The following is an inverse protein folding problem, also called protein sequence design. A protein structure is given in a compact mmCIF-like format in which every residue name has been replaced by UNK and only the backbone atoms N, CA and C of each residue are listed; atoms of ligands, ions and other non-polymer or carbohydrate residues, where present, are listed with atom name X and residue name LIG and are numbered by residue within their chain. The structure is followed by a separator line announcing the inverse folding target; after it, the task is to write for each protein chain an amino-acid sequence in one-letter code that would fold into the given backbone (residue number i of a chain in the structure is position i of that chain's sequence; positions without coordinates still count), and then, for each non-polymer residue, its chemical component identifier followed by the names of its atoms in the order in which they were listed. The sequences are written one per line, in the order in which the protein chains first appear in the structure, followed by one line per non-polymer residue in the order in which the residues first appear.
data_IF_702990178589
#
_entry.id   IF_702990178589
#
_cell.length_a   1.000
_cell.length_b   1.000
_cell.length_c   1.000
_cell.angle_alpha   90.00
_cell.angle_beta   90.00
_cell.angle_gamma   90.00
#
_symmetry.space_group_name_H-M   'P 1'
#
loop_
_entity.id
_entity.type
_entity.pdbx_description
1 polymer ?
#
# COMPACT_ATOMS: atom_id res chain seq x y z
N UNK A 1 19.57 44.91 -62.68
CA UNK A 1 18.22 44.77 -63.34
C UNK A 1 17.69 43.54 -62.13
N UNK A 2 17.67 43.66 -60.66
CA UNK A 2 16.10 44.14 -60.49
C UNK A 2 15.39 44.22 -61.29
N UNK A 3 14.29 43.69 -60.66
CA UNK A 3 12.89 44.49 -59.47
C UNK A 3 12.03 43.34 -58.90
N UNK A 4 12.18 42.97 -57.67
CA UNK A 4 11.40 43.42 -56.53
C UNK A 4 9.26 43.14 -56.94
N UNK A 5 9.01 42.46 -55.75
CA UNK A 5 9.00 42.35 -54.56
C UNK A 5 7.39 42.32 -53.69
N UNK A 6 6.96 42.04 -53.11
CA UNK A 6 5.32 41.99 -52.22
C UNK A 6 6.34 41.01 -51.38
N UNK A 7 6.29 40.92 -50.34
CA UNK A 7 6.34 41.79 -48.30
C UNK A 7 5.37 41.18 -48.03
N UNK A 8 6.20 40.51 -47.28
CA UNK A 8 5.67 40.88 -45.80
C UNK A 8 4.19 40.79 -45.55
N UNK A 9 3.00 39.90 -45.22
CA UNK A 9 2.29 40.30 -43.94
C UNK A 9 1.72 38.92 -43.61
N UNK A 10 1.57 38.00 -42.13
CA UNK A 10 0.79 37.35 -41.46
C UNK A 10 2.17 36.12 -40.85
N UNK A 11 2.63 37.01 -40.36
CA UNK A 11 3.43 36.31 -39.02
C UNK A 11 2.78 36.43 -38.25
N UNK A 12 2.02 35.79 -37.86
CA UNK A 12 1.08 36.18 -36.28
C UNK A 12 0.02 34.99 -36.28
N UNK A 13 -0.70 34.15 -35.03
CA UNK A 13 -1.74 33.83 -35.08
C UNK A 13 -1.95 32.29 -35.65
N UNK A 14 -1.54 31.55 -34.83
CA UNK A 14 -2.36 30.30 -34.81
C UNK A 14 -1.98 29.38 -33.62
N UNK A 15 -1.93 30.32 -32.26
CA UNK A 15 -2.61 29.07 -31.28
C UNK A 15 -3.17 28.47 -30.70
N UNK A 16 -4.02 27.66 -29.87
CA UNK A 16 -4.84 27.22 -29.22
C UNK A 16 -6.18 26.84 -30.37
N UNK A 17 -6.77 25.39 -30.61
CA UNK A 17 -7.81 24.58 -30.74
C UNK A 17 -7.75 23.08 -30.68
N UNK A 18 -7.51 23.02 -28.65
CA UNK A 18 -7.66 21.27 -28.62
C UNK A 18 -9.68 21.64 -28.45
N UNK A 19 -10.26 20.68 -28.68
CA UNK A 19 -11.83 20.75 -28.97
C UNK A 19 -11.72 19.26 -28.44
N UNK A 20 -12.62 19.58 -26.71
CA UNK A 20 -13.36 18.63 -25.64
C UNK A 20 -14.44 19.37 -25.65
N UNK A 21 -15.74 19.03 -25.85
CA UNK A 21 -16.95 19.36 -24.98
C UNK A 21 -17.15 20.85 -24.29
N UNK A 22 -17.97 21.86 -25.44
CA UNK A 22 -18.76 23.11 -25.08
C UNK A 22 -19.26 23.37 -23.54
N UNK A 23 -18.26 24.49 -22.85
CA UNK A 23 -18.63 25.23 -21.94
C UNK A 23 -17.71 26.14 -21.74
N UNK A 24 -17.88 27.45 -22.81
CA UNK A 24 -17.30 28.50 -22.92
C UNK A 24 -16.85 29.48 -21.27
N UNK A 25 -15.68 29.49 -20.99
CA UNK A 25 -15.39 30.41 -19.42
C UNK A 25 -14.15 31.73 -20.16
N UNK A 26 -15.13 33.04 -20.19
CA UNK A 26 -14.25 34.01 -20.66
C UNK A 26 -13.12 34.42 -19.61
N UNK A 27 -12.03 34.76 -19.75
CA UNK A 27 -11.17 35.14 -18.74
C UNK A 27 -10.85 36.31 -18.73
N UNK A 28 -11.47 37.22 -17.54
CA UNK A 28 -11.04 38.79 -17.43
C UNK A 28 -9.72 39.21 -17.82
N UNK A 29 -9.81 40.89 -18.57
CA UNK A 29 -8.58 41.21 -18.95
C UNK A 29 -8.32 42.03 -17.92
N UNK A 30 -7.16 41.15 -17.52
CA UNK A 30 -5.83 42.06 -16.85
C UNK A 30 -4.65 40.96 -16.67
N UNK A 31 -3.70 40.32 -17.34
CA UNK A 31 -3.04 39.34 -16.77
C UNK A 31 -1.72 39.85 -17.52
N UNK A 32 -0.78 39.90 -16.65
CA UNK A 32 0.94 40.97 -16.71
C UNK A 32 1.51 39.82 -17.25
N UNK A 33 2.51 40.32 -18.22
CA UNK A 33 3.18 38.88 -18.88
C UNK A 33 4.36 39.26 -18.68
N UNK A 34 5.27 40.05 -17.13
CA UNK A 34 6.63 39.98 -16.76
C UNK A 34 6.93 39.58 -14.97
N UNK A 35 6.23 38.27 -14.74
CA UNK A 35 6.72 37.59 -13.90
C UNK A 35 7.36 36.55 -13.89
N UNK A 36 8.96 36.36 -13.59
CA UNK A 36 9.57 35.06 -13.70
C UNK A 36 9.20 34.22 -12.59
N UNK A 37 8.44 32.76 -13.45
CA UNK A 37 7.71 31.92 -12.09
C UNK A 37 8.66 31.35 -11.38
N UNK A 38 8.31 31.68 -9.69
CA UNK A 38 8.76 30.93 -8.89
C UNK A 38 8.12 29.63 -9.37
N UNK A 39 9.11 28.97 -8.86
CA UNK A 39 9.03 26.88 -8.79
C UNK A 39 8.12 26.77 -8.14
N UNK A 40 6.80 26.98 -8.96
CA UNK A 40 5.46 25.69 -8.22
C UNK A 40 5.71 24.51 -7.68
N UNK A 41 6.03 24.34 -6.73
CA UNK A 41 6.05 23.17 -5.43
C UNK A 41 4.52 22.74 -6.58
N UNK A 42 4.33 21.88 -7.39
CA UNK A 42 3.38 21.04 -7.38
C UNK A 42 2.89 19.86 -6.18
N UNK A 43 2.28 20.16 -5.03
CA UNK A 43 1.71 19.97 -4.82
C UNK A 43 0.81 18.61 -4.94
N UNK A 44 1.63 17.55 -5.14
CA UNK A 44 0.74 15.99 -5.81
C UNK A 44 -0.49 16.18 -4.88
N UNK A 45 -1.79 16.19 -5.56
CA UNK A 45 -3.11 16.61 -4.96
C UNK A 45 -3.07 15.06 -5.23
N UNK A 46 -2.90 14.49 -3.36
CA UNK A 46 -3.32 12.65 -4.09
C UNK A 46 -4.91 12.71 -4.83
N UNK A 47 -4.60 11.78 -5.87
CA UNK A 47 -6.06 11.49 -6.33
C UNK A 47 -6.32 10.32 -5.20
N UNK A 48 -7.35 10.78 -4.54
CA UNK A 48 -8.61 10.10 -3.97
C UNK A 48 -8.95 9.64 -5.36
N UNK A 49 -9.52 8.41 -5.56
CA UNK A 49 -10.28 7.57 -6.75
C UNK A 49 -9.71 7.80 -8.20
N UNK A 50 -7.92 6.83 -7.89
CA UNK A 50 -7.69 6.28 -9.28
C UNK A 50 -7.19 4.55 -8.90
N UNK A 51 -8.40 3.75 -9.19
CA UNK A 51 -8.66 2.22 -8.93
C UNK A 51 -8.07 1.66 -7.52
N UNK A 52 -8.79 1.16 -6.88
CA UNK A 52 -8.37 0.27 -5.85
C UNK A 52 -7.38 -0.72 -6.34
N UNK A 53 -6.31 -0.81 -5.38
CA UNK A 53 -5.43 -1.92 -5.70
C UNK A 53 -5.74 -3.00 -4.66
N UNK A 54 -6.64 -3.65 -5.69
CA UNK A 54 -6.68 -5.51 -5.15
C UNK A 54 -5.53 -6.76 -5.65
N UNK A 55 -5.67 -7.59 -4.68
CA UNK A 55 -4.66 -9.12 -4.63
C UNK A 55 -5.05 -10.23 -5.61
N UNK A 56 -6.66 -9.58 -6.17
CA UNK A 56 -7.06 -10.04 -7.61
C UNK A 56 -6.76 -10.10 -9.16
N UNK A 57 -5.98 -8.54 -9.07
CA UNK A 57 -5.68 -7.80 -10.01
C UNK A 57 -4.42 -7.74 -10.30
N UNK A 58 -3.51 -7.44 -8.63
CA UNK A 58 -2.04 -7.70 -8.63
C UNK A 58 -1.55 -9.00 -9.03
N UNK A 59 -2.08 -10.11 -8.61
CA UNK A 59 -1.67 -11.61 -9.39
C UNK A 59 -2.94 -12.29 -10.13
N UNK A 60 -3.24 -11.22 -11.09
CA UNK A 60 -4.31 -11.99 -11.79
C UNK A 60 -3.03 -13.06 -13.13
N UNK A 61 -2.24 -12.99 -13.02
CA UNK A 61 -1.65 -14.13 -14.06
C UNK A 61 -0.45 -15.07 -13.18
N UNK A 62 -0.72 -14.84 -11.84
CA UNK A 62 0.27 -15.94 -10.82
C UNK A 62 -0.91 -16.98 -10.64
N UNK A 63 -0.62 -17.94 -10.76
CA UNK A 63 -1.77 -18.98 -10.28
C UNK A 63 -1.06 -19.48 -8.65
N UNK A 64 -2.04 -19.30 -8.00
CA UNK A 64 -1.71 -19.60 -6.70
C UNK A 64 -3.18 -20.83 -5.91
N UNK A 65 -4.00 -20.81 -7.29
CA UNK A 65 -4.85 -22.07 -6.77
C UNK A 65 -5.22 -22.88 -7.55
N UNK A 66 -5.30 -24.31 -7.83
CA UNK A 66 -5.70 -24.86 -9.03
C UNK A 66 -7.20 -25.16 -8.62
N UNK A 67 -7.54 -25.37 -7.11
CA UNK A 67 -9.07 -26.21 -6.97
C UNK A 67 -9.95 -25.49 -5.98
N UNK A 68 -11.13 -25.36 -5.75
CA UNK A 68 -11.49 -24.91 -4.72
C UNK A 68 -11.85 -26.01 -3.53
N UNK A 69 -11.14 -26.63 -2.70
CA UNK A 69 -11.32 -27.42 -1.54
C UNK A 69 -11.85 -27.31 -0.91
N UNK A 70 -12.07 -28.21 0.37
CA UNK A 70 -12.59 -28.11 1.67
C UNK A 70 -11.18 -27.18 2.50
N UNK A 71 -9.75 -26.76 2.50
CA UNK A 71 -9.08 -25.99 2.90
C UNK A 71 -8.92 -24.62 2.57
N UNK A 72 -9.66 -24.30 1.15
CA UNK A 72 -9.67 -22.70 0.07
C UNK A 72 -11.00 -22.63 1.49
N UNK A 73 -12.17 -23.45 1.07
CA UNK A 73 -13.45 -22.67 2.05
C UNK A 73 -13.04 -22.94 3.73
N UNK A 74 -12.51 -23.57 4.02
CA UNK A 74 -12.12 -23.47 5.49
C UNK A 74 -10.75 -22.11 5.72
N UNK A 75 -9.86 -22.12 5.01
CA UNK A 75 -8.89 -20.65 4.95
C UNK A 75 -10.14 -19.45 4.84
N UNK A 76 -11.07 -19.37 3.85
CA UNK A 76 -11.81 -18.61 3.74
C UNK A 76 -12.98 -18.05 4.90
N UNK A 77 -13.40 -18.99 5.76
CA UNK A 77 -14.10 -18.76 6.55
C UNK A 77 -13.50 -18.27 7.87
N UNK A 78 -12.44 -18.87 7.98
CA UNK A 78 -11.22 -18.20 9.17
C UNK A 78 -10.65 -17.04 8.80
N UNK A 79 -10.24 -16.69 7.31
CA UNK A 79 -10.29 -15.26 7.36
C UNK A 79 -10.90 -13.95 7.67
N UNK A 80 -12.16 -14.19 6.90
CA UNK A 80 -13.74 -13.54 7.16
C UNK A 80 -13.72 -13.14 9.21
N UNK A 81 -13.75 -14.33 9.49
CA UNK A 81 -13.48 -14.73 11.45
C UNK A 81 -12.69 -13.62 11.71
N UNK A 82 -11.38 -13.39 11.30
CA UNK A 82 -9.95 -12.49 11.85
C UNK A 82 -10.56 -11.25 11.68
N UNK A 83 -11.43 -10.95 10.48
CA UNK A 83 -11.42 -9.36 10.32
C UNK A 83 -12.82 -8.58 11.00
N UNK A 84 -13.74 -9.66 10.92
CA UNK A 84 -14.84 -9.52 12.67
C UNK A 84 -14.34 -9.30 13.68
N UNK A 85 -13.46 -10.15 14.04
CA UNK A 85 -12.59 -9.74 15.62
C UNK A 85 -11.96 -8.64 15.82
N UNK A 86 -11.30 -8.18 14.38
CA UNK A 86 -10.67 -6.76 14.23
C UNK A 86 -11.29 -5.72 14.07
N UNK A 87 -12.82 -5.83 13.18
CA UNK A 87 -13.62 -4.69 13.30
C UNK A 87 -15.20 -5.10 13.75
N UNK A 88 -15.41 -6.09 14.93
CA UNK A 88 -16.76 -5.96 15.37
C UNK A 88 -17.68 -5.29 14.95
N UNK A 89 -18.86 -5.59 14.60
CA UNK A 89 -19.94 -4.84 14.19
C UNK A 89 -20.99 -4.21 15.58
N UNK A 90 -20.63 -5.09 16.55
CA UNK A 90 -21.64 -4.90 17.57
C UNK A 90 -20.57 -4.89 19.31
N UNK A 91 -20.89 -4.15 19.99
CA UNK A 91 -20.43 -4.27 21.16
C UNK A 91 -20.62 -5.17 21.92
N UNK A 92 -20.41 -5.61 23.39
CA UNK A 92 -20.50 -6.24 24.27
C UNK A 92 -21.67 -6.81 24.61
N UNK A 93 -22.82 -5.25 24.35
CA UNK A 93 -23.65 -4.80 25.20
C UNK A 93 -24.79 -4.71 24.06
N UNK A 94 -24.61 -5.60 22.47
CA UNK A 94 -25.46 -5.61 21.64
C UNK A 94 -25.60 -3.92 20.67
N UNK A 95 -25.18 -3.40 21.33
CA UNK A 95 -24.62 -2.46 20.67
C UNK A 95 -24.08 -2.16 19.43
N UNK A 96 -24.62 -1.23 17.94
CA UNK A 96 -23.90 -1.19 16.75
C UNK A 96 -23.05 0.14 17.27
N UNK A 97 -21.31 -0.32 16.47
CA UNK A 97 -20.33 0.72 16.54
C UNK A 97 -20.49 0.93 14.89
N UNK A 98 -21.22 2.65 14.53
CA UNK A 98 -21.30 2.52 13.70
C UNK A 98 -19.64 2.79 12.91
N UNK A 99 -18.82 3.37 13.29
CA UNK A 99 -17.18 3.31 12.98
C UNK A 99 -16.76 2.01 12.36
N UNK A 100 -17.31 1.14 12.91
CA UNK A 100 -16.94 -0.16 12.35
C UNK A 100 -17.57 -0.73 10.86
N UNK A 101 -18.98 -0.28 11.11
CA UNK A 101 -19.70 -0.23 10.27
C UNK A 101 -19.25 -0.04 8.84
N UNK A 102 -18.77 1.51 9.17
CA UNK A 102 -18.31 2.89 8.42
C UNK A 102 -17.44 1.89 7.31
N UNK A 103 -16.24 1.14 8.19
CA UNK A 103 -15.47 0.59 7.79
C UNK A 103 -15.44 -0.83 6.08
N UNK A 104 -16.23 -1.75 7.03
CA UNK A 104 -17.11 -2.96 6.16
C UNK A 104 -17.76 -2.21 4.79
N UNK A 105 -18.38 -1.14 4.90
CA UNK A 105 -18.91 -0.83 3.70
C UNK A 105 -17.91 0.35 3.15
N UNK A 106 -17.12 0.68 3.02
CA UNK A 106 -15.67 1.05 2.66
C UNK A 106 -15.28 -0.20 1.94
N UNK A 107 -14.50 -1.06 2.95
CA UNK A 107 -13.87 -2.13 2.16
C UNK A 107 -14.62 -2.80 0.97
N UNK A 108 -16.14 -3.08 0.97
CA UNK A 108 -17.49 -3.48 0.39
C UNK A 108 -17.38 -2.82 -0.76
N UNK A 109 -17.61 -1.08 -0.50
CA UNK A 109 -17.34 -0.16 -1.80
C UNK A 109 -16.08 -0.40 -2.81
N UNK A 110 -15.75 -0.23 -2.87
CA UNK A 110 -13.90 -0.65 -2.93
C UNK A 110 -13.96 -2.15 -3.67
N UNK A 111 -14.30 -2.92 -3.49
CA UNK A 111 -14.13 -3.95 -4.04
C UNK A 111 -15.29 -4.27 -5.19
N UNK A 112 -16.55 -4.08 -4.94
CA UNK A 112 -17.53 -3.91 -5.37
C UNK A 112 -17.12 -3.01 -6.96
N UNK A 113 -16.53 -1.98 -6.82
CA UNK A 113 -16.29 -1.20 -7.81
C UNK A 113 -15.04 -1.82 -8.78
N UNK A 114 -14.39 -2.59 -8.61
CA UNK A 114 -13.40 -3.16 -8.75
C UNK A 114 -13.95 -4.44 -9.74
N UNK A 115 -14.36 -4.66 -9.12
CA UNK A 115 -15.75 -6.39 -9.18
C UNK A 115 -16.95 -5.88 -10.72
N UNK A 116 -16.92 -4.91 -10.63
CA UNK A 116 -18.23 -4.10 -11.61
C UNK A 116 -19.09 -4.40 -11.09
N UNK A 117 -19.23 -5.02 -9.78
CA UNK A 117 -20.22 -5.72 -9.06
C UNK A 117 -20.88 -4.08 -8.42
N UNK A 118 -22.67 -4.19 -7.98
CA UNK A 118 -22.98 -3.10 -7.33
C UNK A 118 -23.25 -3.39 -5.65
N UNK A 119 -22.88 -4.55 -5.26
CA UNK A 119 -23.01 -5.47 -3.96
C UNK A 119 -22.50 -6.29 -3.78
N UNK A 120 -21.38 -7.27 -3.07
CA UNK A 120 -21.02 -7.85 -3.26
C UNK A 120 -21.74 -9.41 -2.69
N UNK A 121 -23.25 -9.37 -2.21
CA UNK A 121 -23.86 -10.02 -1.44
C UNK A 121 -24.97 -9.52 -1.27
N UNK A 122 -26.00 -10.01 -1.51
CA UNK A 122 -27.64 -9.18 -1.39
C UNK A 122 -27.73 -8.84 0.24
N UNK A 123 -27.79 -7.68 -0.08
CA UNK A 123 -28.39 -6.73 1.49
C UNK A 123 -29.78 -6.56 1.95
N UNK A 124 -30.58 -6.24 0.83
CA UNK A 124 -31.39 -6.57 1.06
C UNK A 124 -32.71 -8.00 1.63
N UNK A 125 -33.26 -7.85 2.40
CA UNK A 125 -34.61 -9.10 2.68
C UNK A 125 -35.33 -9.13 3.02
N UNK A 126 -36.85 -9.64 2.76
CA UNK A 126 -37.98 -9.62 2.41
C UNK A 126 -38.22 -11.37 3.25
N UNK A 127 -39.22 -10.98 4.13
CA UNK A 127 -39.83 -12.60 4.22
C UNK A 127 -41.24 -12.74 5.38
N UNK A 128 -41.69 -13.08 4.70
CA UNK A 128 -43.22 -13.63 5.51
C UNK A 128 -42.93 -14.13 7.03
N UNK A 129 -43.49 -13.13 8.18
CA UNK A 129 -43.83 -13.68 9.19
C UNK A 129 -45.62 -13.82 9.71
N UNK A 130 -45.66 -14.77 10.62
CA UNK A 130 -46.79 -14.74 10.99
C UNK A 130 -47.01 -14.19 12.21
N UNK A 131 -48.20 -12.90 12.09
CA UNK A 131 -48.47 -11.91 13.18
C UNK A 131 -49.36 -12.84 14.43
N UNK A 132 -49.53 -12.37 15.21
CA UNK A 132 -50.63 -12.80 16.51
C UNK A 132 -51.84 -13.44 15.96
N UNK A 133 -52.48 -12.99 14.72
CA UNK A 133 -53.44 -13.40 14.75
C UNK A 133 -53.56 -14.26 13.09
N UNK A 134 -51.96 -14.83 12.92
CA UNK A 134 -51.80 -15.24 11.74
C UNK A 134 -52.30 -15.13 10.37
N UNK A 135 -51.80 -13.75 10.31
CA UNK A 135 -51.62 -13.35 8.95
C UNK A 135 -50.64 -13.10 8.48
N UNK A 136 -50.52 -12.92 7.55
CA UNK A 136 -48.86 -12.55 7.00
C UNK A 136 -48.52 -11.55 7.21
N UNK A 137 -47.28 -11.26 7.76
CA UNK A 137 -46.47 -9.54 8.00
C UNK A 137 -45.26 -9.84 7.12
N UNK A 138 -45.27 -8.83 6.39
CA UNK A 138 -43.75 -8.53 5.34
C UNK A 138 -42.62 -8.27 6.38
N UNK A 139 -42.10 -8.89 7.35
CA UNK A 139 -40.61 -8.21 7.71
C UNK A 139 -39.71 -8.12 6.42
N UNK A 140 -39.15 -6.81 6.28
CA UNK A 140 -38.20 -6.19 5.31
C UNK A 140 -37.16 -5.47 6.00
N UNK A 141 -36.06 -5.49 5.58
CA UNK A 141 -34.72 -4.76 5.93
C UNK A 141 -33.18 -5.02 5.35
N UNK A 142 -32.50 -4.16 5.65
CA UNK A 142 -31.62 -4.79 4.70
C UNK A 142 -30.21 -5.01 6.19
N UNK A 143 -29.69 -6.18 5.68
CA UNK A 143 -28.40 -6.57 6.35
C UNK A 143 -27.28 -5.68 6.87
N UNK A 144 -26.46 -5.95 7.52
CA UNK A 144 -25.23 -5.04 8.22
C UNK A 144 -24.11 -5.32 7.30
N UNK A 145 -23.19 -4.58 6.90
CA UNK A 145 -21.98 -4.87 6.12
C UNK A 145 -21.29 -6.09 6.44
N UNK A 146 -21.00 -6.25 7.46
CA UNK A 146 -20.09 -7.16 7.87
C UNK A 146 -20.62 -8.70 7.53
N UNK A 147 -21.90 -8.82 7.49
CA UNK A 147 -22.81 -9.89 7.15
C UNK A 147 -22.82 -9.81 5.46
N UNK A 148 -22.98 -9.11 4.69
CA UNK A 148 -22.92 -8.85 3.01
C UNK A 148 -21.75 -9.31 2.65
N UNK A 149 -20.44 -9.07 3.55
CA UNK A 149 -19.40 -9.30 2.96
C UNK A 149 -18.74 -10.95 3.55
N UNK A 150 -19.52 -11.29 4.50
CA UNK A 150 -19.34 -12.43 5.47
C UNK A 150 -20.09 -13.44 4.14
N UNK A 151 -21.18 -13.28 3.80
CA UNK A 151 -21.77 -13.98 2.95
C UNK A 151 -21.02 -13.78 1.30
N UNK A 152 -20.85 -13.10 1.17
CA UNK A 152 -19.70 -13.39 -0.17
C UNK A 152 -18.35 -13.78 -0.30
N UNK A 153 -17.52 -13.72 0.98
CA UNK A 153 -16.39 -14.64 0.93
C UNK A 153 -16.29 -16.17 1.07
N UNK A 154 -17.60 -16.17 2.03
CA UNK A 154 -17.85 -17.87 2.45
C UNK A 154 -19.53 -18.19 1.21
N UNK A 155 -19.48 -17.41 0.33
CA UNK A 155 -20.11 -18.21 -0.52
C UNK A 155 -19.72 -19.25 -1.38
N UNK A 156 -20.48 -20.59 -1.52
CA UNK A 156 -20.03 -21.32 -2.56
C UNK A 156 -19.83 -21.46 -3.79
N UNK A 157 -19.12 -21.94 -4.67
CA UNK A 157 -18.54 -21.62 -5.75
C UNK A 157 -20.00 -21.96 -6.30
N UNK A 158 -20.15 -21.87 -7.85
CA UNK A 158 -20.86 -21.97 -8.86
C UNK A 158 -20.25 -23.83 -9.31
N UNK A 159 -21.18 -24.25 -9.65
CA UNK A 159 -21.50 -25.68 -9.76
C UNK A 159 -20.48 -25.84 -11.42
N UNK A 160 -19.20 -26.49 -11.41
CA UNK A 160 -18.80 -26.28 -12.49
C UNK A 160 -17.84 -25.21 -12.44
N UNK A 161 -17.65 -24.59 -11.44
CA UNK A 161 -16.54 -23.70 -11.71
C UNK A 161 -15.70 -23.64 -12.68
N UNK A 162 -14.76 -22.68 -13.33
CA UNK A 162 -13.92 -22.96 -14.48
C UNK A 162 -12.50 -22.10 -13.63
N UNK A 163 -12.87 -20.98 -13.15
CA UNK A 163 -11.59 -20.29 -12.24
C UNK A 163 -11.74 -20.33 -11.16
N UNK A 164 -11.20 -21.23 -10.47
CA UNK A 164 -10.85 -21.57 -8.53
C UNK A 164 -10.02 -20.25 -8.32
N UNK A 165 -8.88 -20.13 -9.12
CA UNK A 165 -7.79 -19.01 -8.45
C UNK A 165 -8.80 -18.01 -8.68
N UNK A 166 -9.20 -17.35 -9.42
CA UNK A 166 -9.73 -15.80 -9.75
C UNK A 166 -10.84 -15.91 -8.46
N UNK A 167 -11.88 -16.93 -8.49
CA UNK A 167 -12.82 -16.84 -7.18
C UNK A 167 -12.25 -16.89 -6.06
N UNK A 168 -11.07 -17.22 -5.84
CA UNK A 168 -10.50 -17.11 -4.40
C UNK A 168 -9.76 -16.02 -4.33
N UNK A 169 -8.93 -15.59 -4.91
CA UNK A 169 -7.85 -14.22 -5.09
C UNK A 169 -9.56 -13.00 -5.04
N UNK A 170 -10.78 -13.31 -5.70
CA UNK A 170 -11.53 -12.02 -5.51
C UNK A 170 -11.91 -12.01 -3.68
N UNK A 171 -11.91 -12.90 -3.27
CA UNK A 171 -12.51 -13.42 -1.61
C UNK A 171 -10.99 -12.76 -0.85
N UNK A 172 -10.34 -13.37 -0.84
CA UNK A 172 -8.95 -12.74 -0.03
C UNK A 172 -8.55 -11.40 -0.61
N UNK A 173 -8.71 -10.76 -1.65
CA UNK A 173 -9.00 -9.17 -1.56
C UNK A 173 -9.93 -8.31 -0.99
N UNK A 174 -10.70 -9.11 0.01
CA UNK A 174 -11.57 -8.37 0.82
C UNK A 174 -10.87 -8.67 1.91
N UNK A 175 -10.49 -9.65 2.47
CA UNK A 175 -9.77 -9.60 3.77
C UNK A 175 -8.46 -9.30 3.40
N UNK A 176 -7.53 -8.56 2.42
CA UNK A 176 -6.73 -7.72 2.61
C UNK A 176 -7.23 -5.75 2.93
N UNK A 177 -8.31 -5.96 1.97
CA UNK A 177 -8.62 -4.44 1.99
C UNK A 177 -9.22 -4.05 3.67
N UNK A 178 -9.98 -5.27 3.79
CA UNK A 178 -9.49 -4.81 6.02
C UNK A 178 -8.73 -4.81 6.38
N UNK A 179 -7.64 -5.84 6.32
CA UNK A 179 -6.11 -5.56 6.77
C UNK A 179 -5.99 -4.33 6.78
N UNK A 180 -5.87 -3.99 5.47
CA UNK A 180 -4.81 -2.52 5.02
C UNK A 180 -5.73 -1.30 5.64
N UNK A 181 -6.57 -1.36 5.81
CA UNK A 181 -7.71 -0.29 6.80
C UNK A 181 -7.27 -0.80 7.79
N UNK A 182 -6.77 -1.58 8.45
CA UNK A 182 -6.59 -1.64 9.94
C UNK A 182 -4.70 -1.02 10.33
N UNK A 183 -4.25 -1.45 9.18
CA UNK A 183 -2.89 -1.12 9.30
C UNK A 183 -2.80 -0.04 8.83
N UNK A 184 -3.16 1.03 7.85
CA UNK A 184 -3.49 2.68 8.06
C UNK A 184 -3.63 3.15 9.54
N UNK A 185 -4.87 2.61 9.86
CA UNK A 185 -4.97 3.36 11.36
C UNK A 185 -3.74 3.07 12.46
N UNK A 186 -3.20 1.68 12.59
CA UNK A 186 -2.04 1.68 13.08
C UNK A 186 -1.00 2.91 12.92
N UNK A 187 -0.80 2.79 11.64
CA UNK A 187 0.28 3.29 10.83
C UNK A 187 -0.34 4.99 11.42
N UNK A 188 -1.35 5.75 11.48
CA UNK A 188 -2.04 6.90 11.39
C UNK A 188 -1.22 6.96 12.73
N UNK A 189 -1.31 6.55 13.93
CA UNK A 189 -1.53 6.27 15.40
C UNK A 189 -0.20 6.10 15.77
N UNK A 190 0.43 5.57 14.73
CA UNK A 190 1.69 5.78 15.36
C UNK A 190 2.56 7.37 15.28
N UNK A 191 2.14 7.37 13.16
CA UNK A 191 2.66 9.08 13.08
C UNK A 191 1.99 10.32 14.11
N UNK A 192 1.16 9.98 14.65
CA UNK A 192 0.69 11.02 15.40
C UNK A 192 1.00 10.65 16.76
N UNK A 193 1.72 9.56 17.42
CA UNK A 193 2.06 9.22 18.61
C UNK A 193 3.11 10.59 19.72
N UNK A 194 4.20 11.27 18.29
CA UNK A 194 5.09 12.38 18.91
C UNK A 194 4.17 13.39 19.22
N UNK A 195 2.87 13.78 18.83
CA UNK A 195 2.39 15.01 18.99
C UNK A 195 1.39 14.61 20.34
N UNK A 196 0.77 13.44 20.26
CA UNK A 196 -0.11 13.04 21.24
C UNK A 196 0.96 13.11 22.88
N UNK A 197 2.38 12.50 23.08
CA UNK A 197 2.78 12.67 23.63
C UNK A 197 3.30 13.99 24.17
N UNK A 198 3.64 15.15 23.64
CA UNK A 198 3.25 16.19 23.83
C UNK A 198 2.45 16.81 24.57
N UNK A 199 0.56 16.58 23.91
CA UNK A 199 -0.50 17.08 24.11
C UNK A 199 -0.75 16.47 25.93
N UNK A 200 0.12 15.46 25.65
CA UNK A 200 0.14 14.39 27.60
C UNK A 200 0.75 15.26 28.11
N UNK A 201 2.23 15.81 27.44
CA UNK A 201 2.60 16.83 28.71
C UNK A 201 2.27 18.20 29.17
N UNK A 202 2.05 18.38 28.15
CA UNK A 202 0.96 19.81 27.96
C UNK A 202 -0.11 20.07 28.89
N UNK A 203 -1.11 18.89 29.32
CA UNK A 203 -2.23 18.70 29.52
C UNK A 203 -2.20 17.31 30.41
N UNK A 204 -1.47 17.33 31.44
CA UNK A 204 -1.36 16.33 32.19
C UNK A 204 -3.38 16.30 33.02
N UNK A 205 -3.63 15.40 32.21
CA UNK A 205 -5.71 16.13 32.65
C UNK A 205 -5.64 15.96 34.65
N UNK A 206 -5.97 16.52 34.84
CA UNK A 206 -6.53 16.47 35.92
C UNK A 206 -8.06 16.12 36.02
N UNK A 207 -8.27 14.88 35.66
CA UNK A 207 -9.51 13.98 35.96
C UNK A 207 -9.62 13.18 36.67
N UNK A 208 -10.72 12.96 37.81
CA UNK A 208 -10.85 12.16 38.96
C UNK A 208 -11.61 10.66 38.17
N UNK A 209 -10.58 9.56 38.31
CA UNK A 209 -10.57 8.32 38.73
C UNK A 209 -9.49 7.74 39.12
N UNK A 210 -9.61 7.28 39.99
CA UNK A 210 -8.26 6.52 40.53
C UNK A 210 -7.10 5.66 39.12
N UNK A 211 -6.17 6.06 39.04
CA UNK A 211 -5.16 5.65 37.87
C UNK A 211 -4.05 5.77 39.31
N UNK A 212 -3.25 4.54 38.88
CA UNK A 212 -1.88 4.30 39.58
C UNK A 212 -0.82 5.39 39.37
N UNK A 213 -0.14 5.89 40.18
CA UNK A 213 0.65 6.76 40.15
C UNK A 213 1.24 6.67 38.58
N UNK A 214 1.61 7.39 37.81
CA UNK A 214 2.08 7.40 36.38
C UNK A 214 2.16 8.44 35.58
N UNK A 215 2.98 8.77 34.84
CA UNK A 215 2.96 10.14 34.03
C UNK A 215 2.22 9.75 32.58
N UNK A 216 1.04 10.67 32.66
CA UNK A 216 -0.17 10.94 31.90
C UNK A 216 0.95 10.36 29.98
N UNK A 217 1.92 10.53 29.77
CA UNK A 217 2.50 10.09 28.99
C UNK A 217 2.61 8.59 28.84
N UNK A 218 2.69 7.99 30.41
CA UNK A 218 2.89 6.07 30.18
C UNK A 218 1.83 5.70 29.54
N UNK A 219 0.54 6.60 30.15
CA UNK A 219 -1.15 5.59 29.63
C UNK A 219 -0.85 5.82 28.21
N UNK A 220 -0.31 6.85 27.12
CA UNK A 220 -0.51 7.09 26.06
C UNK A 220 0.51 5.97 24.90
N UNK A 221 1.80 6.47 25.75
CA UNK A 221 2.66 5.02 25.14
C UNK A 221 2.19 3.45 25.70
N UNK A 222 1.94 3.14 26.35
CA UNK A 222 0.88 2.24 26.78
C UNK A 222 -0.10 1.48 25.67
N UNK A 223 -1.03 2.65 25.44
CA UNK A 223 -2.16 2.40 24.51
C UNK A 223 -1.65 2.29 23.27
N UNK A 224 -0.69 3.11 22.48
CA UNK A 224 -0.25 2.81 21.67
C UNK A 224 0.72 1.61 21.03
N UNK A 225 1.71 0.81 22.06
CA UNK A 225 2.08 -0.30 22.42
C UNK A 225 1.14 -1.42 22.15
N UNK A 226 -0.08 -1.37 22.91
CA UNK A 226 -1.06 -2.53 23.11
C UNK A 226 -1.77 -2.59 21.68
N UNK A 227 -1.62 -1.91 21.06
CA UNK A 227 -2.48 -1.28 19.65
C UNK A 227 -1.92 -2.17 18.68
N UNK A 228 -0.32 -1.52 18.61
CA UNK A 228 0.65 -2.50 17.34
C UNK A 228 1.04 -3.56 18.08
N UNK A 229 0.58 -4.47 19.46
CA UNK A 229 1.14 -5.43 19.67
C UNK A 229 -0.48 -6.53 19.02
N UNK A 230 -1.41 -5.62 19.28
CA UNK A 230 -3.01 -6.26 18.71
C UNK A 230 -2.71 -6.49 17.62
N UNK A 231 -2.20 -5.50 16.68
CA UNK A 231 -2.35 -5.56 15.39
C UNK A 231 -1.29 -6.95 15.15
N UNK A 232 -0.03 -6.65 15.55
CA UNK A 232 1.03 -7.80 15.05
C UNK A 232 0.68 -8.87 15.31
N UNK A 233 -0.42 -9.25 16.56
CA UNK A 233 -0.76 -11.03 16.46
C UNK A 233 -2.02 -11.09 15.75
N UNK A 234 -2.61 -10.39 15.11
CA UNK A 234 -3.72 -10.40 14.10
C UNK A 234 -2.99 -10.76 12.48
N UNK A 235 -1.61 -9.86 12.25
CA UNK A 235 -0.81 -9.93 11.26
C UNK A 235 -0.55 -11.81 11.07
N UNK A 236 0.11 -12.61 12.56
CA UNK A 236 0.92 -13.32 13.09
C UNK A 236 -0.22 -14.27 12.33
N UNK A 237 -1.96 -14.31 13.27
CA UNK A 237 -2.38 -14.76 12.89
C UNK A 237 -3.14 -14.95 11.19
N UNK A 238 -3.25 -14.31 10.56
CA UNK A 238 -3.24 -14.24 9.30
C UNK A 238 -2.43 -14.74 8.43
N UNK A 239 -1.32 -14.32 8.67
CA UNK A 239 0.24 -15.73 7.68
C UNK A 239 0.12 -16.89 8.50
N UNK A 240 -0.22 -17.44 9.61
CA UNK A 240 -0.42 -18.90 9.85
C UNK A 240 -1.52 -19.76 9.11
N UNK A 241 -2.86 -18.83 9.08
CA UNK A 241 -3.64 -19.16 8.39
C UNK A 241 -3.25 -19.81 7.56
N UNK A 242 -2.57 -18.40 6.61
CA UNK A 242 -2.29 -18.83 4.85
C UNK A 242 -0.88 -20.10 4.72
N UNK A 243 -0.31 -20.19 5.68
CA UNK A 243 0.12 -21.12 5.83
C UNK A 243 0.03 -22.79 6.22
N UNK A 244 -1.19 -22.58 7.09
CA UNK A 244 -1.99 -23.25 7.11
C UNK A 244 -3.08 -24.30 6.26
N UNK A 245 -3.42 -23.62 5.22
CA UNK A 245 -3.75 -23.59 3.90
C UNK A 245 -2.90 -24.36 3.14
N UNK A 246 -2.05 -23.96 2.81
CA UNK A 246 -0.91 -24.41 2.33
C UNK A 246 -0.52 -23.33 1.31
N UNK A 247 -1.56 -22.00 1.45
CA UNK A 247 -1.48 -20.78 0.44
C UNK A 247 -0.11 -20.26 0.37
N UNK A 248 0.75 -20.16 -0.46
CA UNK A 248 1.98 -19.47 -0.48
C UNK A 248 1.90 -18.02 -0.17
N UNK A 249 1.27 -17.25 0.39
CA UNK A 249 0.91 -15.82 1.19
C UNK A 249 1.49 -15.50 2.41
N UNK A 250 1.72 -13.90 2.38
CA UNK A 250 2.15 -13.46 3.91
C UNK A 250 0.95 -12.10 3.47
N UNK A 251 0.99 -11.50 4.81
CA UNK A 251 0.56 -9.91 4.89
C UNK A 251 1.24 -9.53 5.13
N UNK A 252 2.06 -8.59 4.82
CA UNK A 252 3.29 -7.09 5.06
C UNK A 252 2.78 -5.60 4.59
N UNK A 253 2.97 -5.23 5.55
CA UNK A 253 2.47 -3.80 5.44
C UNK A 253 1.34 -3.15 4.46
N UNK A 254 0.29 -3.96 4.78
CA UNK A 254 -0.92 -3.21 4.18
C UNK A 254 -1.19 -4.14 3.16
N UNK A 255 -0.23 -5.25 2.62
CA UNK A 255 -0.49 -5.82 1.15
C UNK A 255 -0.10 -7.50 1.46
N UNK A 256 -0.87 -8.53 0.75
CA UNK A 256 -0.55 -9.54 0.87
C UNK A 256 0.00 -10.18 -0.73
N UNK A 257 0.93 -11.09 -0.36
CA UNK A 257 2.51 -10.75 -1.48
C UNK A 257 2.47 -12.56 -1.55
N UNK A 258 2.90 -12.81 -2.64
CA UNK A 258 3.29 -14.41 -2.50
C UNK A 258 4.79 -14.71 -1.84
N UNK A 259 4.92 -15.68 -1.00
CA UNK A 259 5.84 -16.37 -0.42
C UNK A 259 5.97 -17.51 -0.98
N UNK A 260 7.19 -17.62 -2.17
CA UNK A 260 7.57 -18.71 -2.08
C UNK A 260 8.75 -19.86 -2.29
N UNK A 261 9.28 -18.95 -1.13
CA UNK A 261 10.50 -19.77 -0.22
C UNK A 261 10.01 -19.32 1.26
N UNK A 262 10.27 -20.34 1.96
CA UNK A 262 9.98 -19.60 3.51
C UNK A 262 11.59 -19.49 4.47
N UNK A 263 12.57 -19.63 3.72
CA UNK A 263 13.54 -19.51 3.97
C UNK A 263 14.10 -18.13 3.35
N UNK A 264 13.84 -17.84 2.49
CA UNK A 264 13.71 -16.23 1.87
C UNK A 264 12.78 -15.33 2.84
N UNK A 265 11.82 -15.91 3.41
CA UNK A 265 10.40 -15.03 3.88
C UNK A 265 11.14 -15.04 5.19
N UNK A 266 11.84 -15.90 5.86
CA UNK A 266 11.84 -15.53 7.13
C UNK A 266 13.13 -14.91 7.53
N UNK A 267 14.45 -14.69 6.65
CA UNK A 267 15.37 -14.33 6.53
C UNK A 267 16.16 -13.16 5.76
N UNK A 268 14.99 -12.99 5.15
CA UNK A 268 14.94 -11.80 4.17
C UNK A 268 13.93 -10.87 4.38
N UNK A 269 12.50 -11.38 3.90
CA UNK A 269 11.38 -10.19 3.69
C UNK A 269 11.10 -10.02 4.94
N UNK A 270 10.94 -11.07 5.65
CA UNK A 270 9.67 -10.71 7.35
C UNK A 270 10.89 -9.91 7.96
N UNK A 271 12.26 -9.49 7.71
CA UNK A 271 13.58 -8.65 8.74
C UNK A 271 13.26 -7.64 8.20
N UNK A 272 13.02 -7.36 6.70
CA UNK A 272 12.78 -6.24 5.86
C UNK A 272 11.74 -5.01 6.39
N UNK A 273 10.64 -5.93 6.23
CA UNK A 273 9.12 -5.46 6.44
C UNK A 273 9.05 -5.19 7.96
N UNK A 274 9.66 -5.65 9.09
CA UNK A 274 9.91 -5.16 10.21
C UNK A 274 10.22 -3.95 10.31
N UNK A 275 11.76 -3.39 9.85
CA UNK A 275 12.43 -2.53 9.70
C UNK A 275 12.04 -1.07 8.99
N UNK A 276 11.39 -1.44 7.60
CA UNK A 276 10.36 -0.37 6.89
C UNK A 276 9.09 -0.27 7.93
N UNK A 277 8.56 -0.78 8.34
CA UNK A 277 7.35 -0.28 8.77
C UNK A 277 7.05 1.02 9.60
N UNK A 278 8.34 1.63 10.21
CA UNK A 278 7.63 3.02 10.39
C UNK A 278 7.85 3.94 9.32
N UNK A 279 6.67 5.20 9.39
CA UNK A 279 5.95 5.71 8.61
C UNK A 279 7.43 6.45 7.91
N UNK A 280 8.54 6.97 8.68
CA UNK A 280 9.08 7.69 7.62
C UNK A 280 9.96 6.98 5.86
N UNK A 281 9.84 5.55 6.50
CA UNK A 281 10.32 4.24 5.10
C UNK A 281 8.62 4.25 4.06
N UNK A 282 7.71 4.77 4.60
CA UNK A 282 6.60 4.41 3.72
C UNK A 282 7.08 4.36 2.14
N UNK A 283 7.78 5.12 1.41
CA UNK A 283 7.84 4.57 0.35
C UNK A 283 9.10 3.92 -0.61
N UNK A 284 9.82 3.24 0.77
CA UNK A 284 10.40 2.57 0.81
C UNK A 284 9.37 0.83 0.60
N UNK A 285 8.56 0.91 1.32
CA UNK A 285 8.25 0.22 1.88
C UNK A 285 6.72 -0.11 0.47
N UNK A 286 6.29 1.07 -0.39
CA UNK A 286 5.41 0.67 -1.61
C UNK A 286 6.66 0.66 -2.77
N UNK A 287 7.61 1.15 -2.56
CA UNK A 287 8.57 0.46 -3.94
C UNK A 287 8.92 -1.13 -3.78
N UNK A 288 9.09 -1.19 -3.05
CA UNK A 288 9.47 -2.91 -2.24
C UNK A 288 8.24 -3.69 -3.14
N UNK A 289 6.96 -3.04 -2.56
CA UNK A 289 6.01 -4.27 -2.85
C UNK A 289 5.37 -4.28 -4.24
N UNK A 290 5.45 -2.98 -4.75
CA UNK A 290 5.30 -3.04 -6.10
C UNK A 290 6.47 -3.70 -7.02
N UNK A 291 7.44 -3.60 -6.44
CA UNK A 291 8.87 -5.03 -6.86
C UNK A 291 8.31 -6.40 -6.97
N UNK A 292 7.77 -6.31 -5.53
CA UNK A 292 7.42 -8.24 -5.32
C UNK A 292 6.16 -8.75 -6.22
N UNK A 293 5.54 -7.68 -6.54
CA UNK A 293 3.61 -7.57 -7.56
C UNK A 293 4.40 -7.76 -8.68
N UNK A 294 4.80 -6.59 -9.43
CA UNK A 294 5.61 -7.03 -10.53
C UNK A 294 6.62 -8.15 -10.80
N UNK A 295 7.75 -8.34 -10.16
CA UNK A 295 7.81 -10.04 -10.26
C UNK A 295 6.88 -11.51 -10.15
N UNK A 296 5.94 -11.34 -9.15
CA UNK A 296 4.77 -12.37 -9.13
C UNK A 296 3.58 -12.33 -10.66
N UNK A 297 3.43 -11.24 -10.96
CA UNK A 297 2.64 -11.08 -11.97
C UNK A 297 3.67 -11.32 -13.61
N UNK A 298 4.83 -10.94 -13.55
CA UNK A 298 5.78 -11.02 -14.35
C UNK A 298 5.53 -10.09 -15.31
N UNK A 299 5.41 -8.82 -14.90
CA UNK A 299 5.14 -7.07 -15.32
C UNK A 299 6.71 -6.99 -15.70
N UNK A 300 6.51 -5.73 -16.24
CA UNK A 300 8.26 -4.97 -16.47
C UNK A 300 8.79 -4.36 -15.13
N UNK A 301 9.95 -4.44 -15.50
CA UNK A 301 10.68 -4.00 -14.59
C UNK A 301 11.10 -4.30 -12.84
N UNK A 302 10.78 -5.56 -12.69
CA UNK A 302 10.67 -5.78 -10.94
C UNK A 302 12.21 -5.15 -10.32
N UNK A 303 13.45 -5.58 -10.84
CA UNK A 303 14.11 -5.00 -10.34
C UNK A 303 14.65 -3.25 -10.13
N UNK A 304 14.02 -2.77 -10.98
CA UNK A 304 14.09 -1.09 -11.24
C UNK A 304 13.03 -0.75 -9.93
N UNK A 305 11.85 -1.06 -9.46
CA UNK A 305 11.33 -0.82 -8.02
C UNK A 305 11.91 -1.43 -7.29
N UNK A 306 12.39 -2.36 -6.87
CA UNK A 306 14.01 -3.08 -6.10
C UNK A 306 14.95 -2.09 -5.71
N UNK A 307 15.02 -1.22 -6.93
CA UNK A 307 16.17 -0.45 -6.91
C UNK A 307 15.90 0.92 -6.68
N UNK A 308 14.84 1.19 -6.75
CA UNK A 308 14.29 2.57 -6.52
C UNK A 308 14.12 2.64 -4.63
N UNK A 309 13.13 1.25 -3.85
CA UNK A 309 13.43 1.56 -2.81
C UNK A 309 14.93 1.34 -2.22
N UNK A 310 15.81 0.89 -2.75
CA UNK A 310 17.39 1.19 -1.80
C UNK A 310 17.64 2.41 -2.57
N UNK A 311 17.40 2.92 -2.97
CA UNK A 311 17.86 4.62 -3.39
C UNK A 311 17.41 5.05 -2.35
N UNK A 312 16.20 4.89 -2.42
CA UNK A 312 14.95 5.71 -1.05
C UNK A 312 15.60 5.91 0.17
N UNK A 313 15.77 4.17 0.14
CA UNK A 313 16.60 4.10 1.69
C UNK A 313 17.85 4.61 1.99
N UNK A 314 18.97 4.77 0.91
CA UNK A 314 20.11 5.41 1.22
C UNK A 314 19.65 7.30 1.57
N UNK A 315 18.97 7.71 0.54
CA UNK A 315 18.57 9.01 0.77
C UNK A 315 17.54 9.42 1.90
N UNK A 316 16.91 8.27 2.37
CA UNK A 316 16.51 9.30 3.79
C UNK A 316 17.16 8.96 4.91
N UNK A 317 18.65 7.62 4.67
CA UNK A 317 19.63 7.78 5.68
C UNK A 317 20.64 9.11 6.00
N UNK A 318 20.85 9.53 4.47
CA UNK A 318 21.71 10.27 4.61
C UNK A 318 20.81 11.28 5.12
N UNK A 319 19.48 11.67 4.50
CA UNK A 319 18.91 12.70 5.23
C UNK A 319 18.92 13.29 7.20
N UNK A 320 18.23 12.05 7.71
CA UNK A 320 18.25 11.71 8.67
C UNK A 320 19.77 11.58 9.76
N UNK A 321 20.52 11.90 9.18
CA UNK A 321 21.94 11.73 9.74
C UNK A 321 22.65 13.60 9.03
N UNK A 322 21.83 14.42 8.42
CA UNK A 322 22.51 15.42 7.93
C UNK A 322 23.47 15.62 7.15
N UNK A 323 23.79 14.15 6.24
CA UNK A 323 24.65 14.69 5.64
C UNK A 323 24.29 14.85 3.89
N UNK A 324 23.11 15.22 3.54
CA UNK A 324 23.05 15.49 2.75
C UNK A 324 22.86 17.04 2.20
N UNK A 325 23.47 17.34 1.36
CA UNK A 325 23.67 18.81 0.96
C UNK A 325 22.76 19.82 -0.29
N UNK A 326 21.60 19.07 -0.92
CA UNK A 326 20.98 19.43 -1.61
C UNK A 326 21.73 19.38 -3.19
N UNK A 327 22.93 19.02 -3.62
CA UNK A 327 23.82 19.12 -4.30
C UNK A 327 23.81 17.40 -5.02
N UNK A 328 23.06 16.29 -4.18
CA UNK A 328 23.42 15.24 -4.84
C UNK A 328 23.04 14.85 -6.32
N UNK A 329 23.49 14.03 -7.17
CA UNK A 329 23.08 14.00 -8.22
C UNK A 329 22.88 12.21 -8.31
N UNK A 330 22.58 11.60 -8.16
CA UNK A 330 21.57 10.41 -8.06
C UNK A 330 22.42 9.36 -7.22
N UNK A 331 21.90 8.48 -6.99
CA UNK A 331 22.07 7.45 -5.65
C UNK A 331 23.70 6.97 -5.42
N UNK A 332 24.63 7.13 -6.39
CA UNK A 332 26.42 7.22 -6.41
C UNK A 332 26.57 8.36 -5.34
N UNK A 333 26.17 9.87 -5.58
CA UNK A 333 26.54 10.61 -4.42
C UNK A 333 25.60 10.41 -3.17
N UNK A 334 24.86 10.06 -3.30
CA UNK A 334 24.42 9.43 -1.52
C UNK A 334 24.88 8.54 -1.00
N UNK A 335 25.42 7.21 -1.57
CA UNK A 335 26.30 6.49 -1.76
C UNK A 335 27.97 6.71 -1.02
N UNK A 336 28.42 7.93 -1.82
CA UNK A 336 29.57 8.53 -0.82
C UNK A 336 29.46 9.59 0.35
N UNK A 337 28.56 9.42 0.42
CA UNK A 337 27.83 10.21 1.92
C UNK A 337 28.06 9.49 3.00
N UNK A 338 27.68 7.77 2.40
CA UNK A 338 27.87 6.53 3.35
C UNK A 338 29.09 6.40 3.51
N UNK A 339 29.91 6.51 2.53
CA UNK A 339 31.51 6.07 2.41
C UNK A 339 32.45 6.93 2.90
N UNK A 340 31.92 8.10 2.81
CA UNK A 340 32.82 9.27 3.78
C UNK A 340 33.63 9.22 5.18
N UNK A 341 34.93 9.14 5.40
CA UNK A 341 35.40 9.73 7.11
C UNK A 341 34.55 10.14 8.15
N UNK A 342 34.51 11.51 6.69
CA UNK A 342 34.09 12.70 7.71
C UNK A 342 32.79 12.59 8.55
N UNK A 343 31.95 11.22 7.75
CA UNK A 343 30.54 11.12 8.43
C UNK A 343 30.23 9.71 9.27
N UNK A 344 31.98 9.28 9.57
CA UNK A 344 32.06 8.16 10.54
C UNK A 344 31.75 6.95 9.75
N UNK A 345 32.09 6.80 8.75
CA UNK A 345 32.29 5.60 7.39
C UNK A 345 31.20 4.65 7.92
N UNK A 346 29.95 5.46 7.78
CA UNK A 346 28.72 4.22 8.06
C UNK A 346 28.95 3.22 6.98
N UNK A 347 29.38 3.21 5.80
CA UNK A 347 29.64 1.92 4.82
C UNK A 347 31.09 2.03 4.59
N UNK A 348 31.71 0.85 5.04
CA UNK A 348 33.48 0.47 4.27
C UNK A 348 33.00 1.11 2.63
N UNK A 349 34.65 0.91 2.35
CA UNK A 349 34.36 1.08 0.32
C UNK A 349 34.10 0.56 0.18
N UNK A 350 34.61 -1.09 -0.02
CA UNK A 350 33.85 -2.51 -0.56
C UNK A 350 32.41 -2.24 -0.85
N UNK A 351 32.01 -2.09 0.58
CA UNK A 351 30.36 -1.97 0.71
C UNK A 351 29.91 -0.78 -0.36
N UNK A 352 30.23 0.53 -0.37
CA UNK A 352 29.88 1.48 -1.24
C UNK A 352 29.92 1.13 -2.61
N UNK A 353 31.15 0.42 -3.14
CA UNK A 353 31.28 -0.02 -4.36
C UNK A 353 30.30 -1.01 -4.78
N UNK A 354 30.18 -1.95 -3.82
CA UNK A 354 28.84 -2.88 -4.37
C UNK A 354 27.61 -2.54 -4.42
N UNK A 355 27.00 -1.37 -3.50
CA UNK A 355 26.29 -0.50 -3.89
C UNK A 355 25.84 0.07 -4.92
N UNK A 356 27.07 0.93 -5.62
CA UNK A 356 27.58 1.50 -6.86
C UNK A 356 27.13 0.18 -7.99
N UNK A 357 27.61 -0.74 -7.83
CA UNK A 357 28.11 -1.87 -8.99
C UNK A 357 26.01 -2.32 -9.05
N UNK A 358 25.72 -2.40 -8.02
CA UNK A 358 23.88 -2.51 -7.85
C UNK A 358 23.40 -1.62 -8.50
N UNK A 359 23.35 -0.39 -8.43
CA UNK A 359 22.81 0.34 -9.19
C UNK A 359 23.22 0.79 -10.58
N UNK A 360 24.61 0.33 -10.71
CA UNK A 360 24.78 0.53 -12.52
C UNK A 360 24.61 -0.61 -13.14
N UNK A 361 24.67 -1.75 -12.44
CA UNK A 361 24.65 -2.97 -13.45
C UNK A 361 22.79 -3.55 -13.06
N UNK A 362 22.23 -3.70 -12.28
CA UNK A 362 20.64 -3.85 -12.12
C UNK A 362 20.17 -2.69 -12.18
N UNK A 363 19.78 -1.60 -11.76
CA UNK A 363 18.75 -0.67 -11.75
C UNK A 363 18.98 0.49 -13.06
N UNK A 364 20.08 0.91 -13.82
CA UNK A 364 20.30 1.76 -14.52
C UNK A 364 20.26 1.14 -15.50
N UNK A 365 20.41 -0.63 -15.79
CA UNK A 365 20.34 -1.36 -17.20
C UNK A 365 18.97 -1.09 -17.40
N UNK A 366 18.15 -1.22 -16.19
CA UNK A 366 15.93 -1.38 -16.94
C UNK A 366 15.87 -0.32 -16.81
N UNK A 367 16.36 0.82 -15.72
CA UNK A 367 15.84 2.01 -15.93
C UNK A 367 15.93 3.36 -16.63
N UNK A 368 17.27 2.58 -17.87
CA UNK A 368 17.36 3.89 -18.92
C UNK A 368 16.36 3.51 -19.99
N UNK A 369 16.04 4.05 -21.21
CA UNK A 369 15.48 3.67 -22.47
C UNK A 369 16.40 2.95 -23.62
N UNK A 370 16.24 1.73 -24.35
CA UNK A 370 17.05 1.04 -24.55
C UNK A 370 17.62 1.83 -26.40
N UNK A 371 16.83 2.93 -26.33
CA UNK A 371 17.00 3.66 -27.76
C UNK A 371 16.70 2.50 -28.96
N UNK A 372 17.72 2.25 -29.77
CA UNK A 372 17.71 1.76 -30.83
C UNK A 372 17.57 -0.16 -30.38
N UNK A 373 18.29 -0.40 -29.11
CA UNK A 373 18.28 -1.46 -29.05
C UNK A 373 17.57 -2.97 -28.42
N UNK A 374 17.05 -3.87 -27.72
CA UNK A 374 15.75 -4.16 -27.31
C UNK A 374 16.35 -3.91 -26.08
N UNK A 375 15.26 -4.03 -24.92
CA UNK A 375 14.92 -3.42 -23.71
C UNK A 375 15.86 -4.70 -22.69
N UNK A 376 16.84 -4.50 -22.20
CA UNK A 376 17.60 -5.52 -21.61
C UNK A 376 16.86 -5.98 -20.63
N UNK A 377 16.76 -7.06 -20.29
CA UNK A 377 15.82 -8.07 -19.07
C UNK A 377 16.67 -9.11 -18.18
N UNK A 378 16.05 -8.79 -16.89
CA UNK A 378 17.18 -10.05 -16.56
C UNK A 378 15.98 -10.99 -16.42
N UNK A 379 16.98 -12.44 -15.80
CA UNK A 379 15.75 -13.37 -16.12
C UNK A 379 14.95 -13.59 -14.49
N UNK A 380 14.60 -14.30 -14.51
CA UNK A 380 13.78 -14.50 -12.97
C UNK A 380 14.44 -14.83 -11.98
N UNK A 381 15.56 -15.76 -12.25
CA UNK A 381 16.79 -15.85 -10.99
C UNK A 381 17.19 -14.54 -10.75
N UNK A 382 17.71 -13.80 -11.93
CA UNK A 382 17.98 -12.77 -11.86
C UNK A 382 17.49 -11.65 -10.98
N UNK A 383 15.99 -11.51 -11.24
CA UNK A 383 15.20 -10.84 -10.70
C UNK A 383 15.46 -10.78 -9.25
N UNK A 384 14.87 -12.13 -8.83
CA UNK A 384 14.98 -12.65 -7.63
C UNK A 384 16.23 -12.31 -6.44
N UNK A 385 17.21 -12.55 -7.11
CA UNK A 385 18.40 -11.85 -6.74
C UNK A 385 17.89 -10.61 -6.45
N UNK A 386 18.21 -9.84 -6.94
CA UNK A 386 17.97 -8.17 -7.30
C UNK A 386 17.23 -7.53 -6.50
N UNK A 387 16.01 -8.20 -6.24
CA UNK A 387 14.98 -7.59 -4.82
C UNK A 387 15.83 -8.32 -4.06
N UNK A 388 16.05 -9.79 -3.54
CA UNK A 388 16.76 -10.18 -1.95
C UNK A 388 17.73 -9.16 -1.86
N UNK A 389 18.67 -8.80 -2.73
CA UNK A 389 20.04 -8.18 -2.71
C UNK A 389 19.64 -6.98 -1.98
N UNK A 390 18.66 -6.09 -2.81
CA UNK A 390 18.05 -4.87 -2.51
C UNK A 390 17.09 -4.97 -1.05
N UNK A 391 16.81 -5.87 -0.49
CA UNK A 391 15.98 -5.95 0.74
C UNK A 391 17.08 -6.18 1.84
N UNK A 392 18.23 -6.95 1.76
CA UNK A 392 19.25 -7.39 2.61
C UNK A 392 19.83 -6.23 2.69
N UNK A 393 20.03 -5.01 1.70
CA UNK A 393 20.80 -3.88 1.90
C UNK A 393 20.44 -2.79 2.53
N UNK A 394 18.78 -2.81 2.16
CA UNK A 394 18.31 -1.84 3.12
C UNK A 394 17.85 -2.35 4.25
N UNK A 395 17.60 -3.65 4.84
CA UNK A 395 18.24 -4.11 6.38
C UNK A 395 19.24 -3.76 6.91
N UNK A 396 20.32 -3.90 5.92
CA UNK A 396 21.55 -3.70 6.92
C UNK A 396 21.74 -2.24 7.17
N UNK A 397 21.23 -1.10 5.88
CA UNK A 397 21.12 0.39 6.18
C UNK A 397 20.73 0.48 7.39
N UNK A 398 19.83 -0.04 7.89
CA UNK A 398 18.88 0.53 8.58
C UNK A 398 19.07 -0.21 10.07
N UNK A 399 19.56 -1.54 10.31
CA UNK A 399 20.42 -2.06 11.57
C UNK A 399 21.00 -1.08 12.36
N UNK A 400 22.06 -0.53 11.09
CA UNK A 400 22.86 0.60 11.25
C UNK A 400 22.18 2.22 11.43
N UNK A 401 21.04 2.38 11.88
CA UNK A 401 20.49 3.77 12.28
C UNK A 401 20.22 3.12 14.03
N UNK A 402 20.21 4.12 14.87
CA UNK A 402 20.18 3.71 16.08
C UNK A 402 18.98 3.67 16.83
#
# INVERSE_FOLDING_TARGET
MSVSGWCLQKFREAESAWFVDGLAFELPPNFDVDSTPKRLQIQRIKPADMLTDIFAYRYLRYPVWSQYTEAERRLLNQTIGLAKEIYPVFDNSGNKIEANEAKWKEAHNRLARELGVNELAQRYYSFATKGPMAQDWHQSGYWTYDYVCEQFVNAMPQVGLQDADGYIKERVSFVELLMRLRHEEVSKANAGLPQALLAAKLHPTSQRALRVPGLAEDGVRALNASLNQTFQRQVEELNERFRRAGAPLTFHNGFIQVATDEVIEREIASPFWRLVAPAMWENVSIDMAEALDRRDSNDKDPAFFAGKALESAIKIVSDSKGWSRGNENGASAYIDNLVSKDNGAFLTVWEGEMLRDYFRKVRNTVGHGPGSEPMPSLTPVQTDWAIETAMSWVRTLLRRMP
#
